data_IF_149590804525
#
_entry.id   IF_149590804525
#
_cell.length_a   1.000
_cell.length_b   1.000
_cell.length_c   1.000
_cell.angle_alpha   90.00
_cell.angle_beta   90.00
_cell.angle_gamma   90.00
#
_symmetry.space_group_name_H-M   'P 1'
#
loop_
_entity.id
_entity.type
_entity.pdbx_description
1 polymer ?
#
# COMPACT_ATOMS: atom_id res chain seq x y z
N UNK A 1 -6.69 16.09 12.44
CA UNK A 1 -6.57 15.80 12.67
C UNK A 1 -5.71 15.33 12.08
N UNK A 2 -5.13 15.02 10.98
CA UNK A 2 -4.43 14.69 9.97
C UNK A 2 -4.07 13.37 10.36
N UNK A 3 -4.40 12.53 11.38
CA UNK A 3 -4.53 11.29 11.07
C UNK A 3 -4.36 10.13 9.62
N UNK A 4 -2.99 9.97 9.05
CA UNK A 4 -3.38 8.83 7.95
C UNK A 4 -4.07 8.06 8.43
N UNK A 5 -4.83 7.25 7.10
CA UNK A 5 -5.69 6.27 7.73
C UNK A 5 -4.71 4.78 7.13
N UNK A 6 -4.65 3.93 8.16
CA UNK A 6 -3.89 2.72 8.26
C UNK A 6 -4.67 2.09 7.16
N UNK A 7 -3.66 0.91 6.59
CA UNK A 7 -4.39 -0.35 5.78
C UNK A 7 -4.61 -0.84 6.36
N UNK A 8 -5.89 -1.68 6.20
CA UNK A 8 -6.47 -3.23 6.38
C UNK A 8 -5.93 -4.20 6.33
N UNK A 9 -6.18 -5.41 6.91
CA UNK A 9 -5.21 -6.32 6.82
C UNK A 9 -5.68 -7.14 5.61
N UNK A 10 -7.07 -6.93 4.87
CA UNK A 10 -7.23 -7.10 3.39
C UNK A 10 -6.39 -6.41 2.58
N UNK A 11 -6.37 -4.98 3.03
CA UNK A 11 -5.52 -4.31 2.11
C UNK A 11 -4.00 -4.29 1.70
N UNK A 12 -3.44 -4.90 3.45
CA UNK A 12 -2.28 -5.44 3.27
C UNK A 12 -1.69 -6.01 2.55
N UNK A 13 -2.34 -6.99 2.28
CA UNK A 13 -2.20 -8.24 2.07
C UNK A 13 -2.94 -8.15 -0.05
N UNK A 14 -3.23 -7.70 -0.04
CA UNK A 14 -3.78 -7.04 -1.43
C UNK A 14 -2.60 -6.38 -2.30
N UNK A 15 -1.66 -5.17 -1.51
CA UNK A 15 -0.98 -4.44 -2.00
C UNK A 15 0.02 -5.34 -2.38
N UNK A 16 0.26 -5.86 -0.73
CA UNK A 16 1.99 -7.16 -1.09
C UNK A 16 1.32 -7.95 -2.20
N UNK A 17 0.36 -8.48 -2.47
CA UNK A 17 -0.43 -9.06 -3.85
C UNK A 17 0.26 -8.43 -5.19
N UNK A 18 -0.34 -7.04 -5.19
CA UNK A 18 0.22 -6.54 -6.56
C UNK A 18 1.40 -6.24 -6.40
N UNK A 19 2.12 -5.95 -5.40
CA UNK A 19 3.80 -5.15 -5.28
C UNK A 19 4.45 -6.61 -5.84
N UNK A 20 4.23 -7.75 -5.33
CA UNK A 20 4.80 -8.98 -6.07
C UNK A 20 4.39 -9.27 -7.54
N UNK A 21 3.61 -9.12 -7.83
CA UNK A 21 2.65 -9.14 -9.68
C UNK A 21 3.34 -8.34 -10.22
N UNK A 22 4.44 -7.14 -9.72
CA UNK A 22 5.24 -6.43 -10.48
C UNK A 22 4.69 -4.90 -10.61
N UNK A 23 3.62 -4.71 -10.09
CA UNK A 23 3.06 -3.16 -10.02
C UNK A 23 3.66 -2.23 -9.69
N UNK A 24 3.76 -1.37 -9.66
CA UNK A 24 4.04 0.01 -9.28
C UNK A 24 4.36 0.32 -8.33
N UNK A 25 4.92 0.60 -7.34
CA UNK A 25 4.78 0.71 -5.52
C UNK A 25 3.80 1.91 -5.73
N UNK A 26 4.33 2.88 -6.31
CA UNK A 26 3.30 4.42 -6.52
C UNK A 26 2.12 4.19 -7.07
N UNK A 27 1.59 3.61 -7.88
CA UNK A 27 0.29 3.03 -8.06
C UNK A 27 -0.42 2.32 -6.91
N UNK A 28 0.39 1.16 -6.81
CA UNK A 28 -0.56 0.58 -5.20
C UNK A 28 -0.91 1.73 -4.79
N UNK A 29 0.18 2.70 -4.06
CA UNK A 29 -0.06 3.68 -2.87
C UNK A 29 -1.12 4.67 -3.48
N UNK A 30 -1.09 4.88 -4.45
CA UNK A 30 -2.48 5.90 -4.77
C UNK A 30 -3.51 5.05 -4.85
N UNK A 31 -3.49 4.25 -5.17
CA UNK A 31 -4.44 3.07 -4.79
C UNK A 31 -5.51 3.17 -3.48
N UNK A 32 -4.46 3.18 -2.61
CA UNK A 32 -4.58 2.97 -1.37
C UNK A 32 -5.03 4.63 -0.05
N UNK A 33 -4.16 5.20 -1.06
CA UNK A 33 -3.76 7.14 -0.64
C UNK A 33 -3.06 6.99 0.43
N UNK A 34 -2.09 6.36 -0.09
CA UNK A 34 -0.84 6.28 1.01
C UNK A 34 0.59 6.49 0.36
N UNK A 35 1.19 6.93 1.17
CA UNK A 35 2.56 6.75 0.50
C UNK A 35 3.43 5.52 0.04
N UNK A 36 4.32 5.96 -1.03
CA UNK A 36 5.04 4.82 -1.21
C UNK A 36 5.82 3.69 -0.27
N UNK A 37 6.13 4.76 0.11
CA UNK A 37 7.04 4.06 1.73
C UNK A 37 6.21 3.28 2.53
N UNK A 38 5.20 2.88 2.58
CA UNK A 38 4.28 2.28 3.36
C UNK A 38 3.84 1.34 2.51
N UNK A 39 3.83 1.78 1.20
CA UNK A 39 3.83 0.00 0.91
C UNK A 39 5.13 -0.60 0.38
N UNK A 40 5.85 0.22 0.01
CA UNK A 40 7.43 -0.63 0.10
C UNK A 40 7.68 -0.98 1.55
N UNK A 41 7.22 -0.81 2.79
CA UNK A 41 7.09 -1.75 4.22
C UNK A 41 6.65 -3.05 4.33
N UNK A 42 5.51 -3.15 3.49
CA UNK A 42 4.47 -4.05 4.05
C UNK A 42 5.29 -5.32 3.70
N UNK A 43 4.96 -6.26 4.43
CA UNK A 43 5.54 -7.72 4.45
C UNK A 43 4.49 -8.81 4.56
#
# INVERSE_FOLDING_TARGET
>A
MGRKPKLTIHQRREAIGRREAGEVLTDIARSYNVSHSTISRLR
#
